data_IF_729882217205
#
_entry.id   IF_729882217205
#
_cell.length_a   1.000
_cell.length_b   1.000
_cell.length_c   1.000
_cell.angle_alpha   90.00
_cell.angle_beta   90.00
_cell.angle_gamma   90.00
#
_symmetry.space_group_name_H-M   'P 1'
#
loop_
_entity.id
_entity.type
_entity.pdbx_description
1 polymer ?
#
# COMPACT_ATOMS: atom_id res chain seq x y z
N UNK A 1 28.97 19.43 -16.18
CA UNK A 1 27.87 20.50 -15.35
C UNK A 1 28.46 21.61 -15.52
N UNK A 2 27.47 23.23 -16.12
CA UNK A 2 28.43 24.78 -16.25
C UNK A 2 27.41 25.13 -14.83
N UNK A 3 28.26 25.83 -14.68
CA UNK A 3 28.06 26.60 -13.11
C UNK A 3 27.15 27.38 -12.95
N UNK A 4 25.69 27.02 -13.03
CA UNK A 4 24.25 27.42 -12.86
C UNK A 4 23.18 26.95 -13.05
N UNK A 5 23.92 25.62 -12.97
CA UNK A 5 22.33 24.35 -13.30
C UNK A 5 22.24 23.83 -11.70
N UNK A 6 21.31 24.19 -10.74
CA UNK A 6 21.50 23.40 -9.41
C UNK A 6 20.21 22.28 -10.43
N UNK A 7 20.45 21.32 -9.20
CA UNK A 7 20.42 19.82 -9.54
C UNK A 7 18.54 20.11 -9.49
N UNK A 8 17.82 19.25 -9.78
CA UNK A 8 16.28 19.46 -10.03
C UNK A 8 15.93 18.00 -9.63
N UNK A 9 15.03 17.86 -8.64
CA UNK A 9 14.78 16.61 -7.51
C UNK A 9 12.93 16.81 -8.16
N UNK A 10 12.54 15.53 -8.35
CA UNK A 10 11.15 15.14 -8.48
C UNK A 10 10.59 14.24 -7.44
N UNK A 11 9.46 14.26 -6.87
CA UNK A 11 8.95 13.93 -6.07
C UNK A 11 7.63 13.60 -6.13
N UNK A 12 7.16 12.23 -5.86
CA UNK A 12 6.25 11.45 -6.97
C UNK A 12 5.48 10.45 -5.59
N UNK A 13 4.50 11.16 -4.98
CA UNK A 13 3.89 9.90 -3.70
C UNK A 13 2.51 9.18 -4.11
N UNK A 14 2.90 8.17 -3.82
CA UNK A 14 1.39 6.80 -3.76
C UNK A 14 0.76 6.98 -2.64
N UNK A 15 0.10 8.23 -2.71
CA UNK A 15 -0.71 8.85 -1.44
C UNK A 15 -1.44 7.13 -0.67
N UNK A 16 -2.02 6.52 -1.29
CA UNK A 16 -2.14 5.23 -0.38
C UNK A 16 -1.61 4.67 0.44
N UNK A 17 0.02 4.51 -0.29
CA UNK A 17 0.80 3.66 0.08
C UNK A 17 1.68 4.09 1.03
N UNK A 18 1.62 5.45 0.77
CA UNK A 18 2.39 6.39 1.74
C UNK A 18 1.65 6.49 3.39
N UNK A 19 0.73 6.55 3.03
CA UNK A 19 -0.77 7.24 4.25
C UNK A 19 -0.28 5.71 4.82
N UNK A 20 -1.00 4.48 4.26
CA UNK A 20 -1.17 3.20 5.07
C UNK A 20 0.26 2.92 5.39
N UNK A 21 1.21 3.29 4.97
CA UNK A 21 2.72 2.78 5.94
C UNK A 21 2.69 3.54 6.91
N UNK A 22 2.42 5.14 7.05
CA UNK A 22 3.15 6.24 7.78
C UNK A 22 1.79 5.22 9.28
N UNK A 23 0.57 4.87 9.00
CA UNK A 23 -0.88 5.23 9.89
C UNK A 23 -0.16 3.80 10.68
N UNK A 24 0.39 2.34 9.95
CA UNK A 24 0.60 1.66 11.18
C UNK A 24 2.02 2.09 11.61
N UNK A 25 2.75 2.95 11.80
CA UNK A 25 4.20 3.28 12.41
C UNK A 25 3.97 4.81 13.31
N UNK A 26 3.36 5.52 12.99
CA UNK A 26 2.56 7.03 13.76
C UNK A 26 1.16 7.37 13.62
N UNK A 27 0.06 6.69 13.97
CA UNK A 27 -0.98 6.79 13.73
C UNK A 27 -1.73 8.32 14.05
N UNK A 28 -2.26 9.09 13.19
CA UNK A 28 -2.92 10.39 13.32
C UNK A 28 -1.62 11.22 13.03
N UNK A 29 -0.39 10.91 12.35
CA UNK A 29 0.56 12.35 12.68
C UNK A 29 0.23 12.80 11.22
N UNK A 30 0.50 14.38 11.29
CA UNK A 30 0.07 15.50 9.76
C UNK A 30 1.05 15.82 9.58
N UNK A 31 1.46 15.65 8.14
CA UNK A 31 2.81 15.66 7.98
C UNK A 31 2.60 16.94 7.05
N UNK A 32 3.78 17.80 7.33
CA UNK A 32 3.93 19.06 6.58
C UNK A 32 4.40 19.08 5.46
N UNK A 33 3.86 18.58 4.12
CA UNK A 33 4.47 18.71 2.69
C UNK A 33 5.76 19.42 2.21
N UNK A 34 5.41 20.69 2.67
CA UNK A 34 6.80 21.60 1.78
C UNK A 34 7.73 21.50 2.72
N UNK A 35 7.32 21.25 4.24
CA UNK A 35 8.99 20.79 5.07
C UNK A 35 9.49 19.38 4.80
N UNK A 36 8.19 18.35 4.27
CA UNK A 36 9.17 16.93 3.81
C UNK A 36 9.49 17.13 2.16
N UNK A 37 8.84 18.26 1.55
CA UNK A 37 10.20 18.22 0.00
C UNK A 37 11.25 18.70 0.03
N UNK A 38 11.55 19.98 1.39
CA UNK A 38 12.41 20.73 1.58
C UNK A 38 13.75 19.96 2.28
N UNK A 39 12.92 18.93 3.14
CA UNK A 39 14.01 17.76 3.90
C UNK A 39 14.38 17.16 2.82
N UNK A 40 13.98 15.96 1.78
CA UNK A 40 14.24 15.42 0.68
C UNK A 40 14.91 16.08 -0.28
N UNK A 41 14.87 17.08 -0.92
CA UNK A 41 15.39 17.68 -1.73
C UNK A 41 16.66 18.38 -1.02
N UNK A 42 17.00 18.40 0.26
CA UNK A 42 18.42 18.87 1.10
C UNK A 42 19.19 17.99 1.06
N UNK A 43 18.42 16.35 1.68
CA UNK A 43 18.97 15.25 2.32
C UNK A 43 19.26 15.06 0.75
N UNK A 44 19.23 15.01 -0.04
CA UNK A 44 19.50 14.44 -2.02
C UNK A 44 20.96 15.10 -2.29
N UNK A 45 20.03 16.57 -2.66
CA UNK A 45 21.79 17.41 -3.68
C UNK A 45 21.96 18.70 -2.79
N UNK A 46 21.82 18.59 -1.17
CA UNK A 46 22.33 19.75 -0.59
C UNK A 46 21.48 21.28 -0.48
N UNK A 47 22.73 22.39 -0.92
CA UNK A 47 22.34 23.70 -1.21
C UNK A 47 22.56 23.86 -2.94
N UNK A 48 22.74 22.89 -3.89
CA UNK A 48 22.92 23.23 -5.09
C UNK A 48 21.85 22.13 -5.58
N UNK A 49 20.58 21.98 -4.82
CA UNK A 49 19.13 21.01 -5.20
C UNK A 49 18.26 22.33 -5.43
N UNK A 50 17.26 21.72 -5.98
CA UNK A 50 15.45 22.29 -5.76
C UNK A 50 14.65 21.13 -6.30
N UNK A 51 13.72 21.63 -5.61
CA UNK A 51 12.66 21.06 -6.50
C UNK A 51 12.11 21.32 -7.44
N UNK A 52 12.18 20.11 -8.20
CA UNK A 52 11.27 20.71 -10.12
C UNK A 52 9.97 20.36 -9.49
N UNK A 53 9.14 19.42 -9.24
CA UNK A 53 7.78 19.62 -8.63
C UNK A 53 7.56 18.15 -7.66
N UNK A 54 6.75 18.11 -6.91
CA UNK A 54 5.53 17.02 -6.35
C UNK A 54 4.62 17.10 -7.08
N UNK A 55 4.59 15.40 -7.52
CA UNK A 55 2.93 15.06 -7.73
C UNK A 55 2.79 13.70 -7.19
N UNK A 56 1.25 13.81 -6.26
CA UNK A 56 0.72 12.89 -5.37
C UNK A 56 -0.48 12.64 -5.69
N UNK A 57 -0.58 10.83 -6.15
CA UNK A 57 -1.39 9.94 -7.09
C UNK A 57 -2.33 9.60 -6.28
N UNK A 58 -3.29 9.36 -6.15
CA UNK A 58 -4.09 8.56 -5.32
C UNK A 58 -6.06 8.91 -6.09
N UNK A 59 -6.37 7.71 -5.49
CA UNK A 59 -7.42 7.23 -5.49
C UNK A 59 -8.72 8.14 -5.05
N UNK A 60 -9.89 8.53 -5.64
CA UNK A 60 -10.83 9.06 -4.60
C UNK A 60 -12.11 9.11 -5.35
N UNK A 61 -12.97 8.86 -4.40
CA UNK A 61 -14.37 8.93 -4.15
C UNK A 61 -15.49 9.24 -3.15
N UNK A 62 -16.16 10.46 -2.94
CA UNK A 62 -16.95 10.83 -2.28
C UNK A 62 -16.26 10.95 -0.63
N UNK A 63 -15.06 11.60 -0.84
CA UNK A 63 -14.31 11.65 0.56
C UNK A 63 -14.25 13.21 0.72
N UNK A 64 -14.83 14.47 1.56
CA UNK A 64 -14.71 15.83 1.24
C UNK A 64 -13.57 16.15 2.14
N UNK A 65 -12.98 15.45 3.32
CA UNK A 65 -12.22 15.27 3.61
C UNK A 65 -10.64 15.73 3.56
N UNK A 66 -10.59 14.08 2.13
CA UNK A 66 -9.71 14.00 1.33
C UNK A 66 -9.68 15.16 0.09
N UNK A 67 -11.14 15.27 0.16
CA UNK A 67 -10.73 15.83 -1.27
C UNK A 67 -10.15 17.93 -0.79
N UNK A 68 -10.62 18.14 0.23
CA UNK A 68 -9.91 19.04 1.07
C UNK A 68 -8.80 19.22 1.17
N UNK A 69 -7.57 18.35 1.60
CA UNK A 69 -6.74 18.52 1.71
C UNK A 69 -5.86 18.31 0.27
N UNK A 70 -6.27 17.38 -0.43
CA UNK A 70 -5.65 17.53 -1.67
C UNK A 70 -5.64 18.99 -2.41
N UNK A 71 -6.79 19.64 -2.14
CA UNK A 71 -7.10 21.00 -3.23
C UNK A 71 -5.86 22.19 -1.53
N UNK A 72 -5.95 21.33 -0.84
CA UNK A 72 -4.56 22.21 0.38
C UNK A 72 -3.35 22.00 -0.18
N UNK A 73 -3.00 21.04 -0.42
CA UNK A 73 -1.81 20.91 -1.36
C UNK A 73 -1.73 21.46 -2.70
N UNK A 74 -2.53 21.10 -3.46
CA UNK A 74 -2.46 21.95 -4.76
C UNK A 74 -2.36 23.80 -4.83
N UNK A 75 -2.70 23.65 -3.70
CA UNK A 75 -2.37 25.35 -3.35
C UNK A 75 -1.02 25.50 -3.07
N UNK A 76 -0.28 24.83 -2.80
CA UNK A 76 1.35 24.77 -2.76
C UNK A 76 2.15 24.72 -3.83
N UNK A 77 3.38 25.49 -3.63
CA UNK A 77 3.80 25.34 -4.63
C UNK A 77 5.01 24.65 -5.36
N UNK A 78 4.56 24.10 -6.59
CA UNK A 78 5.41 22.77 -7.00
C UNK A 78 4.58 21.80 -6.82
N UNK A 79 3.36 21.84 -5.94
CA UNK A 79 2.46 20.83 -6.02
C UNK A 79 1.56 20.19 -6.74
N UNK A 80 1.53 18.68 -7.33
CA UNK A 80 0.33 18.86 -8.62
C UNK A 80 -0.10 17.68 -7.78
N UNK A 81 -1.45 17.51 -8.05
CA UNK A 81 -2.70 16.23 -7.50
C UNK A 81 -3.00 15.06 -8.84
N UNK A 82 -3.03 14.57 -8.70
CA UNK A 82 -3.70 13.22 -9.81
C UNK A 82 -4.58 12.20 -8.78
N UNK A 83 -5.84 12.55 -9.28
CA UNK A 83 -7.07 12.16 -8.86
C UNK A 83 -7.30 10.68 -9.86
N UNK A 84 -7.51 9.84 -9.40
CA UNK A 84 -8.11 8.20 -10.19
C UNK A 84 -9.22 8.14 -9.56
N UNK A 85 -10.63 7.88 -9.80
CA UNK A 85 -11.91 7.63 -9.70
C UNK A 85 -11.57 6.09 -9.20
N UNK A 86 -12.21 5.53 -7.49
CA UNK A 86 -12.50 4.56 -7.13
C UNK A 86 -13.16 3.78 -7.42
N UNK A 87 -14.01 2.68 -8.53
CA UNK A 87 -14.67 2.11 -9.12
C UNK A 87 -15.04 0.82 -8.55
N UNK A 88 -16.43 0.88 -8.06
CA UNK A 88 -16.99 -0.31 -7.08
C UNK A 88 -16.97 -1.72 -7.83
N UNK A 89 -16.42 -2.52 -7.95
CA UNK A 89 -16.89 -3.36 -8.83
C UNK A 89 -17.77 -4.62 -7.69
N UNK A 90 -19.28 -4.56 -8.57
CA UNK A 90 -19.71 -5.79 -7.83
C UNK A 90 -19.04 -7.31 -8.23
N UNK A 91 -18.32 -8.04 -7.20
CA UNK A 91 -18.02 -9.65 -8.13
C UNK A 91 -19.04 -10.62 -7.50
N UNK A 92 -19.33 -11.35 -8.72
CA UNK A 92 -20.66 -12.41 -7.75
C UNK A 92 -19.96 -13.69 -7.90
N UNK A 93 -19.26 -13.88 -7.04
CA UNK A 93 -18.85 -15.79 -6.79
C UNK A 93 -20.02 -16.75 -7.92
N UNK A 94 -19.71 -17.04 -8.83
CA UNK A 94 -19.67 -17.80 -10.03
C UNK A 94 -20.36 -19.54 -9.21
N UNK A 95 -20.01 -19.99 -8.07
CA UNK A 95 -19.90 -21.22 -7.73
C UNK A 95 -20.87 -20.50 -6.19
N UNK A 96 -20.82 -19.73 -4.95
CA UNK A 96 -21.64 -20.02 -4.04
C UNK A 96 -22.75 -18.66 -4.33
N UNK A 97 -22.49 -17.90 -5.17
CA UNK A 97 -23.73 -16.46 -5.35
C UNK A 97 -23.35 -15.41 -4.49
N UNK A 98 -22.17 -15.39 -3.41
CA UNK A 98 -21.74 -14.69 -2.92
C UNK A 98 -21.43 -13.39 -3.70
N UNK A 99 -22.13 -12.44 -3.36
CA UNK A 99 -22.00 -11.09 -3.63
C UNK A 99 -20.68 -9.99 -3.17
N UNK A 100 -19.86 -9.86 -3.45
CA UNK A 100 -18.63 -9.03 -3.03
C UNK A 100 -18.69 -7.41 -3.67
N UNK A 101 -18.37 -6.70 -2.80
CA UNK A 101 -17.91 -5.10 -3.63
C UNK A 101 -16.51 -5.16 -3.94
N UNK A 102 -15.76 -5.23 -4.70
CA UNK A 102 -14.52 -4.94 -4.75
C UNK A 102 -14.37 -3.74 -5.48
N UNK A 103 -13.67 -2.80 -3.86
CA UNK A 103 -13.24 -1.83 -4.58
C UNK A 103 -11.74 -1.88 -6.04
N UNK A 104 -12.18 -1.16 -7.03
CA UNK A 104 -10.15 -1.06 -7.80
C UNK A 104 -10.61 0.15 -8.08
N UNK A 105 -9.60 0.44 -7.53
CA UNK A 105 -8.21 1.80 -8.14
C UNK A 105 -7.80 1.23 -9.65
N UNK A 106 -8.50 1.84 -10.52
CA UNK A 106 -7.49 1.93 -11.79
C UNK A 106 -6.68 2.92 -12.11
N UNK A 107 -5.49 2.49 -12.58
CA UNK A 107 -4.52 3.66 -12.91
C UNK A 107 -3.78 4.46 -12.24
N UNK A 108 -3.72 4.42 -10.84
CA UNK A 108 -2.96 5.22 -9.88
C UNK A 108 -1.55 5.10 -10.09
N UNK A 109 -1.47 3.42 -10.50
CA UNK A 109 0.28 3.01 -10.51
C UNK A 109 0.72 3.24 -11.92
N UNK A 110 -0.32 3.36 -12.63
CA UNK A 110 0.23 3.47 -14.38
C UNK A 110 0.24 4.88 -14.58
N UNK A 111 -0.13 5.93 -13.80
CA UNK A 111 0.01 7.17 -14.17
C UNK A 111 1.22 7.53 -13.46
N UNK A 112 1.40 7.07 -12.03
CA UNK A 112 2.62 7.57 -11.48
C UNK A 112 4.14 7.06 -12.61
N UNK A 113 3.71 5.83 -12.79
CA UNK A 113 5.00 5.12 -13.30
C UNK A 113 5.16 5.90 -14.91
N UNK A 114 4.04 6.54 -15.44
CA UNK A 114 4.01 6.90 -16.38
C UNK A 114 4.73 8.64 -16.35
N UNK A 115 4.16 9.19 -15.37
CA UNK A 115 4.63 10.82 -15.25
C UNK A 115 6.03 10.57 -14.56
N UNK A 116 6.53 9.38 -13.68
CA UNK A 116 8.40 9.45 -13.78
C UNK A 116 8.91 9.23 -14.86
N UNK A 117 8.79 8.24 -15.42
CA UNK A 117 9.20 8.01 -16.92
C UNK A 117 9.24 9.48 -17.88
N UNK A 118 8.45 9.99 -18.24
CA UNK A 118 8.33 11.16 -18.85
C UNK A 118 9.20 12.10 -17.92
N UNK A 119 9.38 12.67 -17.07
CA UNK A 119 10.10 13.11 -16.00
C UNK A 119 11.70 13.06 -16.65
N UNK A 120 11.95 11.29 -15.96
CA UNK A 120 13.33 10.97 -16.73
C UNK A 120 13.76 11.12 -18.15
N UNK A 121 13.37 10.47 -18.56
CA UNK A 121 13.33 10.47 -19.79
C UNK A 121 13.51 11.70 -21.02
N UNK A 122 12.36 12.93 -20.06
CA UNK A 122 12.77 14.18 -21.10
C UNK A 122 13.88 15.18 -20.38
N UNK A 123 14.40 14.54 -19.42
CA UNK A 123 15.84 15.56 -18.47
C UNK A 123 14.85 16.38 -18.18
N UNK A 124 13.67 16.36 -17.50
CA UNK A 124 12.94 17.43 -16.60
C UNK A 124 13.37 17.63 -15.15
N UNK A 125 14.20 16.49 -14.81
CA UNK A 125 14.27 15.86 -13.28
C UNK A 125 15.76 15.73 -13.43
N UNK A 126 16.64 15.67 -12.70
CA UNK A 126 17.94 15.09 -12.71
C UNK A 126 17.65 13.78 -11.59
N UNK A 127 17.34 13.62 -10.56
CA UNK A 127 16.77 12.65 -9.73
C UNK A 127 15.65 12.88 -9.01
N UNK A 128 14.82 11.21 -8.74
CA UNK A 128 13.79 11.21 -8.73
C UNK A 128 13.23 10.37 -7.21
N UNK A 129 12.44 10.98 -6.38
CA UNK A 129 12.29 10.46 -4.83
C UNK A 129 10.56 9.69 -5.07
N UNK A 130 10.58 8.31 -5.39
CA UNK A 130 9.79 7.82 -4.85
C UNK A 130 9.21 7.51 -3.52
N UNK A 131 7.87 8.02 -3.29
CA UNK A 131 7.08 7.45 -1.55
C UNK A 131 6.45 6.61 -1.84
N UNK A 132 7.12 5.76 -1.75
CA UNK A 132 6.26 3.91 -1.65
C UNK A 132 6.97 2.90 -1.84
N UNK A 133 6.15 1.74 -0.89
CA UNK A 133 6.98 0.70 -0.87
C UNK A 133 6.57 -0.38 -1.76
N UNK A 134 5.76 0.00 -2.41
CA UNK A 134 5.08 -1.42 -3.21
C UNK A 134 5.97 -1.67 -4.77
N UNK A 135 6.09 -3.12 -4.58
CA UNK A 135 6.95 -4.02 -5.65
C UNK A 135 6.54 -4.02 -6.81
N UNK A 136 5.10 -3.13 -7.47
CA UNK A 136 4.19 -3.25 -8.86
C UNK A 136 4.91 -1.95 -9.32
N UNK A 137 5.88 -1.30 -9.03
CA UNK A 137 6.05 0.03 -9.62
C UNK A 137 7.77 -0.15 -9.76
N UNK A 138 8.47 -1.13 -9.69
CA UNK A 138 9.41 -1.94 -9.94
C UNK A 138 10.07 -1.63 -11.29
N UNK A 139 9.49 -1.92 -12.14
CA UNK A 139 9.88 -1.95 -13.69
C UNK A 139 9.64 -0.46 -13.51
N UNK A 140 8.84 0.52 -13.30
CA UNK A 140 9.10 2.01 -13.45
C UNK A 140 10.24 2.61 -12.46
N UNK A 141 10.84 2.00 -11.79
CA UNK A 141 12.09 2.75 -11.17
C UNK A 141 13.34 2.37 -11.57
N UNK A 142 13.35 0.51 -12.35
CA UNK A 142 14.30 0.29 -13.19
C UNK A 142 14.48 1.45 -14.53
N UNK A 143 13.44 1.36 -15.59
CA UNK A 143 13.14 2.07 -16.55
C UNK A 143 13.47 3.39 -16.12
N UNK A 144 13.23 4.40 -15.29
CA UNK A 144 13.90 5.83 -14.84
C UNK A 144 15.76 5.02 -14.96
N UNK A 145 15.84 4.52 -14.46
CA UNK A 145 17.42 4.30 -14.06
C UNK A 145 18.34 4.06 -15.10
N UNK A 146 17.25 2.53 -16.40
CA UNK A 146 18.13 2.79 -17.67
C UNK A 146 17.85 4.12 -18.10
N UNK A 147 17.33 5.32 -17.86
CA UNK A 147 17.31 6.27 -18.40
C UNK A 147 18.12 7.40 -18.11
N UNK A 148 19.17 7.04 -17.15
CA UNK A 148 20.10 7.74 -16.30
C UNK A 148 19.63 8.76 -15.41
N UNK A 149 18.75 8.53 -14.87
CA UNK A 149 17.41 9.23 -13.51
C UNK A 149 17.96 8.31 -12.22
N UNK A 150 18.62 8.41 -11.20
CA UNK A 150 18.69 7.99 -9.73
C UNK A 150 17.59 8.03 -9.36
N UNK A 151 16.79 6.84 -8.75
CA UNK A 151 15.46 6.98 -7.96
C UNK A 151 15.65 6.58 -6.52
N UNK A 152 15.59 7.29 -5.96
CA UNK A 152 15.70 7.36 -4.70
C UNK A 152 14.07 6.43 -4.16
N UNK A 153 13.96 5.57 -3.51
CA UNK A 153 12.53 5.02 -2.64
C UNK A 153 12.75 5.65 -1.04
N UNK A 154 11.77 6.56 -0.84
CA UNK A 154 11.78 6.43 0.37
C UNK A 154 10.59 5.99 1.09
N UNK A 155 10.19 5.17 2.37
CA UNK A 155 9.66 4.58 2.91
C UNK A 155 9.54 5.06 4.73
N UNK A 156 8.30 5.08 5.08
CA UNK A 156 8.27 5.30 6.63
C UNK A 156 9.15 4.13 8.20
N UNK A 157 9.35 2.70 6.81
CA UNK A 157 9.93 1.60 7.57
C UNK A 157 10.48 0.62 6.56
N UNK A 158 11.85 -0.14 6.70
CA UNK A 158 11.67 -1.50 6.18
C UNK A 158 10.78 -2.27 6.35
N UNK A 159 9.78 -2.31 7.08
CA UNK A 159 8.82 -3.30 6.86
C UNK A 159 7.63 -3.17 5.81
N UNK A 160 7.25 -1.60 5.10
CA UNK A 160 6.52 -1.37 4.10
C UNK A 160 7.14 -1.56 3.01
N UNK A 161 8.58 -1.60 2.91
CA UNK A 161 9.52 -2.17 1.72
C UNK A 161 9.12 -3.23 0.77
N UNK A 162 9.39 -3.49 -0.27
CA UNK A 162 9.34 -4.79 -0.94
C UNK A 162 11.11 -4.88 -0.98
N UNK A 163 11.59 -5.74 -0.80
CA UNK A 163 13.05 -6.23 -0.76
C UNK A 163 13.54 -6.19 -2.73
N UNK A 164 12.64 -6.34 -3.50
CA UNK A 164 12.74 -6.12 -4.80
C UNK A 164 13.00 -4.56 -5.09
N UNK A 165 11.80 -3.99 -4.71
CA UNK A 165 12.02 -2.96 -5.20
C UNK A 165 13.50 -1.74 -4.22
N UNK A 166 13.43 -2.39 -3.27
CA UNK A 166 14.76 -1.67 -2.58
C UNK A 166 15.85 -1.76 -3.51
N UNK A 167 16.00 -3.37 -3.78
CA UNK A 167 16.95 -3.65 -4.40
C UNK A 167 17.41 -2.89 -6.07
N UNK A 168 16.16 -2.46 -6.30
CA UNK A 168 15.95 -2.02 -7.57
C UNK A 168 16.52 -0.34 -7.76
N UNK A 169 16.06 0.10 -6.48
CA UNK A 169 16.31 1.49 -6.34
C UNK A 169 17.77 2.27 -6.57
N UNK A 170 18.22 3.57 -6.86
CA UNK A 170 19.35 3.94 -6.04
C UNK A 170 19.62 3.97 -5.01
N UNK A 171 18.74 4.63 -4.06
CA UNK A 171 19.43 4.89 -2.31
C UNK A 171 17.79 4.40 -1.56
N UNK A 172 17.69 3.97 -0.44
CA UNK A 172 16.71 4.06 0.15
C UNK A 172 16.45 5.72 1.20
N UNK A 173 15.50 5.85 1.68
CA UNK A 173 15.73 6.99 2.77
C UNK A 173 14.70 6.27 3.57
N UNK A 174 14.92 6.34 4.88
CA UNK A 174 13.98 5.75 5.97
C UNK A 174 13.49 7.60 6.29
N UNK A 175 12.33 7.50 6.21
CA UNK A 175 11.41 9.13 6.33
C UNK A 175 11.60 8.92 8.25
N UNK A 176 11.06 8.25 8.72
CA UNK A 176 11.10 8.15 10.01
C UNK A 176 12.67 8.99 10.74
N UNK A 177 13.88 8.81 9.77
CA UNK A 177 15.24 9.36 10.45
C UNK A 177 15.23 11.30 10.52
N UNK A 178 13.66 11.63 9.68
CA UNK A 178 13.34 12.95 9.52
C UNK A 178 12.48 13.98 10.20
N UNK A 179 11.33 12.67 10.80
CA UNK A 179 9.83 12.62 10.95
C UNK A 179 9.89 14.00 11.79
N UNK A 180 10.55 14.55 12.39
CA UNK A 180 9.97 15.90 13.76
C UNK A 180 10.55 16.90 12.78
N UNK A 181 11.15 17.08 11.31
CA UNK A 181 11.45 17.94 10.83
C UNK A 181 10.43 18.38 9.62
N UNK A 182 9.45 17.63 9.70
CA UNK A 182 8.37 17.73 8.93
C UNK A 182 6.96 16.97 9.26
N UNK A 183 6.92 17.27 10.67
CA UNK A 183 5.43 17.09 11.32
C UNK A 183 4.86 18.24 12.11
N UNK A 184 3.86 18.51 11.98
CA UNK A 184 3.37 20.03 12.37
C UNK A 184 3.19 19.99 13.84
N UNK A 185 2.89 18.31 14.70
CA UNK A 185 2.60 18.58 16.13
C UNK A 185 1.27 18.59 16.11
N UNK A 186 0.80 19.05 15.13
CA UNK A 186 -1.36 18.72 15.30
C UNK A 186 -1.58 17.34 14.67
N UNK A 187 -2.48 16.63 14.84
CA UNK A 187 -3.20 15.28 14.66
C UNK A 187 -3.67 15.96 13.48
N UNK A 188 -3.91 15.07 12.29
CA UNK A 188 -4.09 15.09 11.00
C UNK A 188 -5.48 15.13 11.32
N UNK A 189 -6.27 16.49 10.57
CA UNK A 189 -7.61 16.65 9.99
C UNK A 189 -8.29 15.42 9.69
N UNK A 190 -9.11 14.41 9.61
CA UNK A 190 -10.38 13.53 8.71
C UNK A 190 -9.20 12.27 8.48
N UNK A 191 -8.29 12.10 9.83
CA UNK A 191 -7.95 10.54 10.17
C UNK A 191 -8.94 9.47 10.19
N UNK A 192 -10.00 10.10 9.97
CA UNK A 192 -10.97 8.60 10.19
C UNK A 192 -11.51 8.26 8.72
N UNK A 193 -10.23 8.25 7.88
CA UNK A 193 -11.23 8.34 6.23
C UNK A 193 -10.80 7.69 5.15
N UNK A 194 -9.90 6.70 6.01
CA UNK A 194 -9.77 4.92 5.00
C UNK A 194 -9.84 3.74 6.80
N UNK A 195 -11.13 3.66 6.16
CA UNK A 195 -11.72 2.44 7.25
C UNK A 195 -10.30 1.75 7.91
N UNK A 196 -9.75 2.17 9.23
CA UNK A 196 -8.64 1.69 9.85
C UNK A 196 -8.86 0.06 9.51
N UNK A 197 -7.71 -0.92 8.90
CA UNK A 197 -7.81 -2.39 9.10
C UNK A 197 -8.74 -2.43 10.56
N UNK A 198 -9.74 -3.74 10.45
CA UNK A 198 -10.20 -3.44 11.71
C UNK A 198 -9.00 -3.59 12.90
N UNK A 199 -9.68 -2.61 14.17
CA UNK A 199 -9.09 -3.26 15.34
C UNK A 199 -9.89 -3.67 16.74
N UNK A 200 -9.57 -4.95 17.29
CA UNK A 200 -10.21 -5.55 18.07
C UNK A 200 -11.15 -6.71 17.19
N UNK A 201 -12.37 -7.09 18.11
CA UNK A 201 -13.00 -7.73 17.93
C UNK A 201 -13.71 -7.87 16.39
N UNK A 202 -13.99 -6.97 16.09
CA UNK A 202 -14.34 -6.96 14.13
C UNK A 202 -13.55 -7.83 13.44
N UNK A 203 -12.00 -7.67 13.53
CA UNK A 203 -11.42 -8.18 12.94
C UNK A 203 -11.14 -9.67 12.94
N UNK A 204 -11.64 -10.04 14.27
CA UNK A 204 -11.88 -11.72 14.14
C UNK A 204 -13.29 -12.23 13.36
N UNK A 205 -14.02 -11.43 13.33
CA UNK A 205 -15.03 -11.93 12.68
C UNK A 205 -14.81 -11.80 11.19
N UNK A 206 -14.26 -10.47 10.64
CA UNK A 206 -14.10 -10.30 9.67
C UNK A 206 -12.95 -11.60 8.81
N UNK A 207 -11.77 -11.78 9.65
CA UNK A 207 -11.38 -12.96 9.15
C UNK A 207 -12.34 -14.25 9.45
N UNK A 208 -12.73 -14.21 10.36
CA UNK A 208 -14.05 -15.90 10.25
C UNK A 208 -14.80 -15.96 9.51
N UNK A 209 -15.44 -14.47 8.81
CA UNK A 209 -16.40 -14.64 8.16
C UNK A 209 -15.38 -15.27 6.57
N UNK A 210 -14.09 -14.91 6.50
CA UNK A 210 -13.43 -15.03 5.22
C UNK A 210 -12.68 -16.42 5.37
N UNK A 211 -12.73 -16.57 5.96
CA UNK A 211 -12.22 -18.33 6.26
C UNK A 211 -13.25 -19.09 5.36
N UNK A 212 -14.72 -18.50 5.93
CA UNK A 212 -15.76 -19.07 5.89
C UNK A 212 -15.64 -19.11 3.99
N UNK A 213 -15.66 -18.17 4.00
CA UNK A 213 -15.64 -18.00 2.19
C UNK A 213 -14.59 -18.97 1.42
N UNK A 214 -13.65 -18.77 2.04
CA UNK A 214 -12.15 -19.53 1.56
C UNK A 214 -12.32 -20.96 1.37
N UNK A 215 -12.95 -21.69 2.15
CA UNK A 215 -12.90 -22.98 2.56
C UNK A 215 -14.36 -23.35 1.84
N UNK A 216 -15.27 -22.90 1.60
CA UNK A 216 -16.62 -23.00 1.13
C UNK A 216 -16.04 -22.85 -0.68
N UNK A 217 -15.38 -22.24 -0.78
CA UNK A 217 -14.00 -21.77 -2.57
C UNK A 217 -14.06 -23.21 -2.59
N UNK A 218 -12.57 -23.72 -2.10
CA UNK A 218 -11.78 -24.89 -1.95
C UNK A 218 -12.67 -26.02 -1.90
N UNK A 219 -13.45 -25.81 -0.70
CA UNK A 219 -14.58 -27.54 -0.34
C UNK A 219 -14.92 -27.51 -1.73
N UNK A 220 -16.02 -26.76 -2.53
CA UNK A 220 -16.60 -27.10 -4.12
C UNK A 220 -15.56 -27.34 -5.15
N UNK A 221 -14.96 -27.54 -4.53
CA UNK A 221 -13.37 -27.97 -5.83
C UNK A 221 -13.09 -29.23 -5.47
N UNK A 222 -13.48 -29.82 -4.70
CA UNK A 222 -12.91 -30.78 -3.93
C UNK A 222 -11.33 -31.24 -3.17
N UNK A 223 -11.00 -29.64 -2.64
CA UNK A 223 -9.95 -28.81 -2.29
C UNK A 223 -10.14 -28.87 -0.85
N UNK A 224 -9.24 -28.02 -0.02
CA UNK A 224 -9.23 -27.62 1.29
C UNK A 224 -8.56 -25.81 1.28
N UNK A 225 -9.00 -25.18 2.06
CA UNK A 225 -8.45 -24.57 2.49
C UNK A 225 -7.15 -24.59 2.78
N UNK A 226 -5.99 -24.20 2.88
CA UNK A 226 -4.94 -24.25 3.24
C UNK A 226 -4.57 -23.03 4.36
N UNK A 227 -3.57 -23.12 5.58
CA UNK A 227 -3.91 -22.41 6.43
C UNK A 227 -2.59 -21.29 5.74
N UNK A 228 -1.45 -21.63 4.99
CA UNK A 228 -0.64 -20.99 4.77
C UNK A 228 -0.66 -20.07 3.89
N UNK A 229 -1.93 -20.36 2.89
CA UNK A 229 -2.46 -19.45 1.86
C UNK A 229 -3.07 -18.47 2.71
N UNK A 230 -4.53 -18.79 3.00
CA UNK A 230 -5.09 -17.80 3.85
C UNK A 230 -4.35 -16.58 4.14
N UNK A 231 -3.20 -17.02 5.35
CA UNK A 231 -2.42 -16.09 5.89
C UNK A 231 -1.66 -15.32 4.79
N UNK A 232 -1.52 -15.28 3.74
CA UNK A 232 -0.52 -14.84 2.80
C UNK A 232 -0.75 -13.68 1.81
N UNK A 233 -1.69 -14.71 0.94
CA UNK A 233 -2.18 -15.28 0.00
C UNK A 233 -4.05 -14.74 -0.60
N UNK A 234 -5.05 -15.39 0.88
CA UNK A 234 -6.22 -15.19 0.79
C UNK A 234 -6.01 -13.99 0.25
N UNK A 235 -7.38 -13.07 -0.49
CA UNK A 235 -7.77 -11.46 -0.58
C UNK A 235 -9.63 -11.98 -0.80
N UNK A 236 -9.65 -10.81 -0.15
CA UNK A 236 -11.02 -10.92 0.59
C UNK A 236 -11.75 -10.53 -0.32
N UNK A 237 -12.78 -10.42 -1.41
CA UNK A 237 -13.86 -9.66 -2.52
C UNK A 237 -14.58 -8.68 -1.82
N UNK A 238 -14.70 -8.47 -0.37
CA UNK A 238 -15.67 -7.33 0.49
C UNK A 238 -15.30 -6.92 1.69
N UNK A 239 -13.97 -7.37 1.83
CA UNK A 239 -13.36 -7.26 3.19
C UNK A 239 -12.10 -6.94 2.92
N UNK A 240 -11.46 -5.85 3.65
CA UNK A 240 -9.97 -5.24 4.07
C UNK A 240 -9.53 -6.38 5.01
N UNK A 241 -8.66 -7.33 4.84
CA UNK A 241 -8.26 -7.91 5.41
C UNK A 241 -7.45 -7.28 6.58
N UNK A 242 -6.75 -7.75 7.81
CA UNK A 242 -5.32 -7.53 8.23
C UNK A 242 -4.22 -7.88 7.19
N UNK A 243 -2.82 -6.91 8.04
CA UNK A 243 -2.06 -7.46 7.00
C UNK A 243 -1.96 -9.33 7.40
N UNK A 244 -0.78 -9.95 6.32
CA UNK A 244 -0.44 -10.72 6.59
C UNK A 244 0.00 -11.46 8.36
N UNK A 245 0.87 -11.05 8.80
CA UNK A 245 1.64 -11.02 9.81
C UNK A 245 0.72 -10.82 11.00
N UNK A 246 -0.73 -9.82 11.07
CA UNK A 246 -1.86 -9.86 12.04
C UNK A 246 -2.97 -11.35 11.17
N UNK A 247 -3.26 -11.36 10.27
CA UNK A 247 -3.95 -12.25 9.95
C UNK A 247 -3.44 -13.89 10.56
N UNK A 248 -2.26 -14.30 10.55
CA UNK A 248 -1.61 -15.31 11.30
C UNK A 248 -1.60 -15.69 12.83
N UNK A 249 -1.70 -14.47 13.59
CA UNK A 249 -2.04 -14.29 15.59
C UNK A 249 -3.52 -14.33 15.05
N UNK A 250 -4.32 -13.47 14.50
CA UNK A 250 -5.73 -13.87 14.96
C UNK A 250 -6.44 -15.42 14.24
N UNK A 251 -5.96 -15.80 12.81
CA UNK A 251 -6.26 -16.93 12.78
C UNK A 251 -5.44 -18.36 13.98
N UNK A 252 -4.72 -18.40 14.84
CA UNK A 252 -4.20 -18.53 16.01
C UNK A 252 -5.04 -18.65 16.73
N UNK A 253 -5.87 -17.59 17.22
CA UNK A 253 -6.49 -17.05 18.73
C UNK A 253 -8.43 -17.91 18.30
N UNK A 254 -7.98 -17.89 16.60
CA UNK A 254 -9.84 -18.28 16.42
C UNK A 254 -9.69 -19.72 16.77
N UNK A 255 -8.41 -20.55 16.11
CA UNK A 255 -8.12 -21.87 16.34
C UNK A 255 -8.37 -22.30 18.29
N UNK A 256 -7.45 -21.70 18.82
CA UNK A 256 -7.11 -21.63 20.45
C UNK A 256 -8.53 -21.29 20.80
N UNK A 257 -10.14 -20.56 20.56
CA UNK A 257 -11.01 -20.87 21.25
C UNK A 257 -11.92 -21.73 20.37
N UNK A 258 -11.65 -22.34 19.09
CA UNK A 258 -12.16 -23.33 18.78
C UNK A 258 -13.25 -22.97 17.81
N UNK A 259 -13.48 -21.44 17.09
CA UNK A 259 -13.91 -21.05 16.01
C UNK A 259 -13.68 -21.45 14.89
N UNK A 260 -12.42 -22.09 14.43
CA UNK A 260 -11.88 -22.66 13.38
C UNK A 260 -11.13 -23.72 13.98
N UNK A 261 -11.29 -25.06 12.76
CA UNK A 261 -10.91 -25.80 13.42
C UNK A 261 -9.11 -26.69 12.12
N UNK A 262 -7.99 -26.50 13.19
CA UNK A 262 -7.42 -26.92 11.97
C UNK A 262 -6.69 -28.09 12.28
N UNK A 263 -6.40 -28.94 10.96
CA UNK A 263 -6.46 -30.50 10.39
C UNK A 263 -5.31 -30.55 9.57
N UNK A 264 -4.66 -32.02 10.00
CA UNK A 264 -3.74 -32.26 8.85
C UNK A 264 -3.98 -32.69 7.54
N UNK A 265 -3.60 -32.72 6.62
CA UNK A 265 -4.36 -33.20 5.14
C UNK A 265 -2.90 -33.49 4.19
N UNK A 266 -2.99 -34.38 3.38
CA UNK A 266 -1.92 -34.34 2.59
C UNK A 266 -2.12 -34.17 0.74
N UNK A 267 -1.34 -33.65 0.44
CA UNK A 267 -1.65 -33.49 -0.88
C UNK A 267 -0.12 -33.79 -2.18
N UNK A 268 0.00 -33.99 -2.76
CA UNK A 268 1.28 -34.79 -3.94
C UNK A 268 2.54 -35.16 -2.62
N UNK A 269 2.12 -35.92 -1.76
CA UNK A 269 3.01 -36.43 -1.08
C UNK A 269 3.43 -35.29 0.12
N UNK A 270 3.13 -34.47 0.39
CA UNK A 270 3.41 -33.15 1.40
C UNK A 270 2.29 -33.34 2.39
N UNK A 271 2.67 -33.40 3.75
CA UNK A 271 1.72 -32.92 4.92
C UNK A 271 1.69 -31.16 4.49
N UNK A 272 0.10 -31.21 4.59
CA UNK A 272 -0.35 -29.49 4.53
C UNK A 272 -1.23 -29.25 5.70
N UNK A 273 -1.27 -28.09 6.49
CA UNK A 273 -2.04 -27.62 7.68
C UNK A 273 -3.46 -26.68 6.74
N UNK A 274 -4.15 -27.41 6.87
CA UNK A 274 -5.60 -26.50 6.37
C UNK A 274 -6.77 -26.50 7.64
N UNK A 275 -7.67 -25.31 7.43
CA UNK A 275 -8.43 -24.74 8.21
C UNK A 275 -9.53 -24.56 7.45
N UNK A 276 -10.50 -25.03 8.92
CA UNK A 276 -12.02 -25.02 7.99
C UNK A 276 -12.82 -24.21 9.43
N UNK A 277 -14.46 -24.02 8.96
CA UNK A 277 -15.55 -23.77 10.10
C UNK A 277 -15.78 -24.80 10.79
N UNK A 278 -16.00 -24.75 11.92
CA UNK A 278 -16.32 -26.06 12.39
C UNK A 278 -17.87 -26.22 12.60
N UNK A 279 -18.14 -27.32 11.40
CA UNK A 279 -19.70 -28.15 11.15
C UNK A 279 -19.72 -27.93 9.98
N UNK A 280 -18.99 -26.89 9.19
CA UNK A 280 -19.45 -26.77 7.42
C UNK A 280 -18.61 -27.85 6.31
N UNK A 281 -18.44 -29.03 7.30
CA UNK A 281 -18.22 -30.45 6.87
C UNK A 281 -19.72 -30.69 6.60
N UNK A 282 -20.47 -30.97 5.87
CA UNK A 282 -21.10 -32.34 4.84
C UNK A 282 -21.09 -33.73 5.19
N UNK A 283 -22.42 -34.16 5.89
CA UNK A 283 -22.36 -35.35 6.07
C UNK A 283 -21.62 -36.49 4.76
N UNK A 284 -21.15 -37.32 5.14
CA UNK A 284 -20.62 -38.32 4.68
C UNK A 284 -21.62 -38.63 3.08
#
# INVERSE_FOLDING_TARGET
>A
MTPGDSMRIGLFFDGANFYRSLDAVCPGVEIDYEALASWLVARIGGDAARLAGAWYYTGLRDQPDLERFLAGLERRTGFFVRRFPIADRHLVCPHCGNRGLHRVEKGVDTALVVDMLKAAWSRQVDELVLMSGDEDLRPGVEAAQEAGCPVWVASWAEQGLSPALRAAAYAHIDLMTGIEAFTTGRPRPGATGEAPAPTGPAVEEVVLQQIAVAAAYFEARGGYLARSYFERRWEALDATLPPAAMRAAVVERLVADGRVESYRTERDGRWMEAIRIPGSGGRR
#
